data_IF_836228431162
#
_entry.id   IF_836228431162
#
_cell.length_a   1.000
_cell.length_b   1.000
_cell.length_c   1.000
_cell.angle_alpha   90.00
_cell.angle_beta   90.00
_cell.angle_gamma   90.00
#
_symmetry.space_group_name_H-M   'P 1'
#
loop_
_entity.id
_entity.type
_entity.pdbx_description
1 polymer ?
#
# COMPACT_ATOMS: atom_id res chain seq x y z
N UNK A 1 -18.99 4.27 1.75
CA UNK A 1 -18.67 5.48 1.55
C UNK A 1 -17.92 6.00 0.59
N UNK A 2 -18.08 7.86 0.36
CA UNK A 2 -17.29 8.09 -0.45
C UNK A 2 -15.65 8.00 -0.42
N UNK A 3 -15.25 8.13 0.95
CA UNK A 3 -14.04 8.42 1.68
C UNK A 3 -13.54 6.81 1.24
N UNK A 4 -14.27 5.13 1.33
CA UNK A 4 -13.62 4.40 1.38
C UNK A 4 -13.73 3.85 -0.40
N UNK A 5 -14.32 4.70 -1.19
CA UNK A 5 -14.37 4.51 -2.57
C UNK A 5 -13.09 5.08 -3.01
N UNK A 6 -12.62 6.44 -2.45
CA UNK A 6 -11.77 7.01 -2.78
C UNK A 6 -10.29 6.25 -2.49
N UNK A 7 -10.29 5.53 -1.39
CA UNK A 7 -9.25 4.85 -1.35
C UNK A 7 -9.07 3.58 -2.35
N UNK A 8 -10.20 3.00 -2.17
CA UNK A 8 -9.83 1.86 -3.39
C UNK A 8 -9.47 2.17 -4.37
N UNK A 9 -9.78 3.67 -4.84
CA UNK A 9 -9.23 4.16 -6.25
C UNK A 9 -7.85 4.18 -6.20
N UNK A 10 -7.49 4.62 -4.93
CA UNK A 10 -6.08 5.63 -4.46
C UNK A 10 -5.28 4.28 -4.45
N UNK A 11 -5.55 2.63 -4.30
CA UNK A 11 -5.06 1.68 -3.97
C UNK A 11 -4.88 1.16 -5.34
N UNK A 12 -6.10 1.36 -6.35
CA UNK A 12 -5.89 0.25 -7.87
C UNK A 12 -4.91 1.37 -8.51
N UNK A 13 -4.69 2.53 -8.30
CA UNK A 13 -3.63 3.02 -8.90
C UNK A 13 -2.07 3.11 -8.93
N UNK A 14 -1.86 2.32 -7.58
CA UNK A 14 -0.52 1.71 -7.29
C UNK A 14 -0.22 0.47 -8.21
N UNK A 15 1.57 1.22 -8.31
CA UNK A 15 2.16 0.13 -9.03
C UNK A 15 1.63 -1.27 -8.60
N UNK A 16 2.02 -2.46 -9.03
CA UNK A 16 1.72 -3.82 -8.37
C UNK A 16 2.26 -4.13 -7.37
N UNK A 17 3.56 -4.09 -7.34
CA UNK A 17 4.40 -4.41 -5.82
C UNK A 17 4.28 -3.57 -5.14
N UNK A 18 3.77 -2.15 -5.02
CA UNK A 18 3.35 -1.35 -3.83
C UNK A 18 1.64 -1.45 -3.57
N UNK A 19 1.14 -1.78 -4.80
CA UNK A 19 -0.62 -2.17 -4.02
C UNK A 19 -0.28 -3.61 -3.41
N UNK A 20 0.26 -4.49 -3.62
CA UNK A 20 0.18 -5.71 -2.91
C UNK A 20 0.50 -5.58 -1.44
N UNK A 21 1.91 -4.63 -1.61
CA UNK A 21 2.38 -4.44 0.27
C UNK A 21 1.67 -3.81 0.80
N UNK A 22 1.27 -3.07 -0.04
CA UNK A 22 0.16 -1.90 1.08
C UNK A 22 -1.65 -2.76 1.35
N UNK A 23 -2.03 -3.82 0.59
CA UNK A 23 -2.98 -4.72 0.77
C UNK A 23 -2.77 -5.41 1.83
N UNK A 24 -1.63 -6.34 2.19
CA UNK A 24 -1.50 -7.22 2.98
C UNK A 24 -1.01 -6.57 4.04
N UNK A 25 -0.27 -5.30 4.43
CA UNK A 25 0.06 -4.51 5.41
C UNK A 25 -1.03 -3.58 6.11
N UNK A 26 -1.87 -3.22 5.27
CA UNK A 26 -2.46 -1.95 5.66
C UNK A 26 -4.54 -3.26 5.95
N UNK A 27 -4.68 -3.77 5.36
CA UNK A 27 -5.50 -4.63 5.40
C UNK A 27 -6.04 -5.81 5.78
N UNK A 28 -4.38 -6.87 5.68
CA UNK A 28 -4.54 -8.18 6.15
C UNK A 28 -3.97 -7.68 7.81
N UNK A 29 -3.30 -6.78 8.22
CA UNK A 29 -2.30 -6.54 9.20
C UNK A 29 -1.24 -7.22 9.28
N UNK A 30 -0.29 -7.80 8.22
CA UNK A 30 0.56 -8.75 8.21
C UNK A 30 1.67 -7.79 9.10
N UNK A 31 2.82 -8.81 9.54
CA UNK A 31 4.01 -8.11 9.90
C UNK A 31 4.69 -8.30 8.26
N UNK A 32 5.91 -7.21 8.50
CA UNK A 32 7.11 -7.66 7.46
C UNK A 32 7.62 -8.27 7.39
N UNK A 33 8.14 -8.95 8.68
CA UNK A 33 8.23 -10.83 8.37
C UNK A 33 7.40 -11.63 8.16
N UNK A 34 6.67 -11.69 8.05
CA UNK A 34 5.37 -12.58 7.21
C UNK A 34 5.75 -12.19 5.42
N UNK A 35 5.06 -10.79 5.62
CA UNK A 35 5.09 -10.11 3.80
C UNK A 35 6.50 -10.42 3.42
N UNK A 36 7.47 -10.95 3.89
CA UNK A 36 9.08 -10.64 3.39
C UNK A 36 8.91 -12.51 3.34
N UNK A 37 8.52 -13.21 3.82
CA UNK A 37 8.39 -14.58 3.39
C UNK A 37 7.70 -15.30 2.35
N UNK A 38 6.31 -14.26 2.44
CA UNK A 38 5.47 -14.91 1.40
C UNK A 38 5.95 -14.11 -0.36
N UNK A 39 6.59 -12.80 0.05
CA UNK A 39 6.97 -12.45 -1.27
C UNK A 39 8.59 -12.38 -1.71
N UNK A 40 9.00 -13.52 -0.82
CA UNK A 40 10.70 -13.17 -1.17
C UNK A 40 11.44 -12.29 -1.21
N UNK A 41 11.11 -11.23 -0.78
CA UNK A 41 11.68 -9.81 -0.49
C UNK A 41 12.00 -9.12 0.82
N UNK A 42 13.35 -8.73 0.71
CA UNK A 42 13.54 -8.06 1.94
C UNK A 42 12.94 -7.08 2.48
N UNK A 43 12.93 -7.11 3.83
CA UNK A 43 11.73 -6.03 4.77
C UNK A 43 11.86 -4.77 4.44
N UNK A 44 13.60 -4.31 4.26
CA UNK A 44 13.76 -2.57 3.70
C UNK A 44 13.26 -2.63 2.98
N UNK A 45 12.93 -3.41 1.70
CA UNK A 45 12.38 -3.20 0.51
C UNK A 45 11.15 -3.13 0.41
N UNK A 46 10.36 -3.87 1.83
CA UNK A 46 8.60 -3.66 1.92
C UNK A 46 8.63 -2.09 2.80
N UNK A 47 9.24 -1.63 3.31
CA UNK A 47 9.02 -0.70 4.26
C UNK A 47 9.17 0.45 2.92
N UNK A 48 10.10 0.37 2.23
CA UNK A 48 10.67 1.12 1.03
C UNK A 48 9.41 1.32 0.47
N UNK A 49 8.47 0.48 -0.37
CA UNK A 49 7.22 0.28 -1.02
C UNK A 49 6.20 0.33 -0.80
N UNK A 50 5.93 0.28 0.96
CA UNK A 50 4.79 0.91 1.13
C UNK A 50 5.14 2.14 2.00
N UNK A 51 5.81 2.79 2.14
CA UNK A 51 6.05 4.40 2.46
C UNK A 51 5.86 4.83 1.13
N UNK A 52 6.01 4.67 0.07
CA UNK A 52 5.63 4.97 -1.48
C UNK A 52 4.05 5.06 -1.48
N UNK A 53 3.43 3.73 -1.33
CA UNK A 53 2.40 3.70 -1.64
C UNK A 53 1.53 4.69 -0.64
N UNK A 54 1.82 4.41 0.62
CA UNK A 54 1.33 5.80 1.14
C UNK A 54 1.27 6.97 0.96
N UNK A 55 2.50 7.57 0.37
CA UNK A 55 2.34 9.03 -0.35
C UNK A 55 1.91 8.86 -1.62
N UNK A 56 1.59 7.72 -2.26
CA UNK A 56 1.04 8.21 -3.43
C UNK A 56 -0.32 8.09 -3.21
N UNK A 57 -1.18 7.37 -2.33
CA UNK A 57 -2.48 7.19 -1.88
C UNK A 57 -2.46 8.62 -1.18
N UNK A 58 -2.18 9.47 -0.35
CA UNK A 58 -2.23 10.75 0.45
C UNK A 58 -2.13 11.65 -0.34
N UNK A 59 -1.30 11.91 -1.78
CA UNK A 59 -1.52 12.73 -2.90
C UNK A 59 -2.75 12.24 -3.59
N UNK A 60 -3.24 11.19 -3.76
CA UNK A 60 -4.57 11.12 -4.53
C UNK A 60 -5.39 11.57 -3.54
N UNK A 61 -5.85 11.33 -2.07
CA UNK A 61 -6.44 12.08 -1.65
C UNK A 61 -6.57 13.73 -1.54
N UNK A 62 -5.54 13.78 -1.47
CA UNK A 62 -5.88 15.10 -1.51
C UNK A 62 -5.78 16.41 -2.64
N UNK A 63 -6.02 15.46 -3.84
CA UNK A 63 -6.33 16.05 -5.32
C UNK A 63 -8.13 16.12 -5.26
N UNK A 64 -8.55 15.62 -4.60
CA UNK A 64 -10.03 15.63 -3.76
C UNK A 64 -10.66 17.37 -3.31
N UNK A 65 -9.52 18.06 -2.52
CA UNK A 65 -9.59 18.97 -1.34
C UNK A 65 -9.99 19.97 -2.27
#
# INVERSE_FOLDING_TARGET
DEVQARLQEAVARLPEVQRTVFNLKYFEEMKYSEISQILNTSEGALKASYHLAVKKITEYLHSFD
#
